data_IF_728527825723
#
_entry.id   IF_728527825723
#
_cell.length_a   1.000
_cell.length_b   1.000
_cell.length_c   1.000
_cell.angle_alpha   90.00
_cell.angle_beta   90.00
_cell.angle_gamma   90.00
#
_symmetry.space_group_name_H-M   'P 1'
#
loop_
_entity.id
_entity.type
_entity.pdbx_description
1 polymer ?
#
# COMPACT_ATOMS: atom_id res chain seq x y z
N UNK A 1 25.23 4.55 6.46
CA UNK A 1 23.51 4.75 5.78
C UNK A 1 22.56 4.72 7.21
N UNK A 2 21.73 5.88 6.99
CA UNK A 2 20.91 6.43 8.24
C UNK A 2 19.81 5.29 8.49
N UNK A 3 19.35 4.88 7.26
CA UNK A 3 18.55 3.52 6.77
C UNK A 3 19.16 2.17 7.73
N UNK A 4 20.50 1.76 7.78
CA UNK A 4 21.15 1.14 8.19
C UNK A 4 21.31 0.87 10.12
N UNK A 5 21.75 2.28 9.73
CA UNK A 5 21.82 2.87 11.71
C UNK A 5 20.52 2.67 12.41
N UNK A 6 19.17 2.51 11.66
CA UNK A 6 18.12 2.72 12.28
C UNK A 6 17.61 1.30 12.33
N UNK A 7 17.91 0.76 10.98
CA UNK A 7 17.46 -1.17 10.75
C UNK A 7 18.18 -1.64 12.31
N UNK A 8 19.44 -1.37 12.44
CA UNK A 8 20.04 -2.01 13.37
C UNK A 8 19.89 -1.56 15.02
N UNK A 9 19.36 -0.04 15.16
CA UNK A 9 18.96 -0.10 16.51
C UNK A 9 17.82 -0.78 16.29
N UNK A 10 16.66 -1.00 15.64
CA UNK A 10 15.38 -1.42 15.40
C UNK A 10 15.50 -2.81 15.55
N UNK A 11 16.34 -3.78 15.57
CA UNK A 11 16.48 -4.51 15.67
C UNK A 11 16.69 -5.90 14.34
N UNK A 12 16.28 -5.30 13.15
CA UNK A 12 15.84 -5.92 11.85
C UNK A 12 16.69 -6.75 11.22
N UNK A 13 16.45 -7.63 10.93
CA UNK A 13 17.21 -9.08 10.22
C UNK A 13 16.75 -9.41 8.76
N UNK A 14 15.70 -8.66 8.24
CA UNK A 14 15.25 -9.09 7.38
C UNK A 14 14.46 -7.44 7.23
N UNK A 15 14.97 -7.15 5.30
CA UNK A 15 13.93 -5.85 4.78
C UNK A 15 13.52 -6.43 3.50
N UNK A 16 12.44 -5.69 3.06
CA UNK A 16 11.56 -5.95 2.11
C UNK A 16 11.76 -4.44 1.10
N UNK A 17 12.19 -4.34 -0.08
CA UNK A 17 12.41 -3.32 -0.44
C UNK A 17 11.11 -3.13 -1.91
N UNK A 18 10.62 -2.56 -1.67
CA UNK A 18 9.26 -2.33 -2.95
C UNK A 18 9.48 -2.01 -4.42
N UNK A 19 8.74 -2.78 -4.72
CA UNK A 19 8.97 -2.19 -6.50
C UNK A 19 8.28 -0.86 -6.43
N UNK A 20 8.52 -0.29 -7.47
CA UNK A 20 9.82 0.21 -8.37
C UNK A 20 11.29 0.11 -8.30
N UNK A 21 11.10 1.10 -7.40
CA UNK A 21 12.29 2.44 -6.59
C UNK A 21 13.04 1.13 -6.10
N UNK A 22 12.39 0.35 -5.64
CA UNK A 22 13.23 -0.47 -4.08
C UNK A 22 13.93 -0.91 -5.09
N UNK A 23 14.28 -1.65 -6.35
CA UNK A 23 15.25 -2.12 -6.76
C UNK A 23 16.86 -1.79 -6.87
N UNK A 24 16.93 -0.42 -7.25
CA UNK A 24 18.04 0.67 -7.05
C UNK A 24 18.14 0.96 -5.69
N UNK A 25 17.64 0.92 -4.92
CA UNK A 25 17.76 1.26 -2.95
C UNK A 25 17.88 -0.23 -2.20
N UNK A 26 17.54 -1.62 -2.73
CA UNK A 26 18.20 -2.50 -2.41
C UNK A 26 19.68 -2.69 -2.91
N UNK A 27 19.63 -2.59 -4.49
CA UNK A 27 21.18 -2.69 -4.85
C UNK A 27 22.43 -1.39 -4.34
N UNK A 28 21.83 -0.65 -4.09
CA UNK A 28 22.81 0.42 -3.30
C UNK A 28 22.95 0.13 -1.77
N UNK A 29 21.65 -0.17 -0.90
CA UNK A 29 21.73 -0.84 0.50
C UNK A 29 22.98 -2.34 0.38
N UNK A 30 22.86 -3.15 -0.01
CA UNK A 30 23.40 -4.42 -0.61
C UNK A 30 25.28 -3.85 -0.57
N UNK A 31 25.56 -3.21 -1.49
CA UNK A 31 26.71 -2.55 -2.10
C UNK A 31 27.23 -1.88 -0.53
N UNK A 32 26.65 -1.13 0.19
CA UNK A 32 26.77 -0.56 1.07
C UNK A 32 27.10 -1.24 2.12
N UNK A 33 26.14 -2.49 2.63
CA UNK A 33 26.78 -3.48 3.39
C UNK A 33 27.70 -4.28 3.15
N UNK A 34 27.72 -4.43 1.98
CA UNK A 34 29.17 -5.48 1.76
C UNK A 34 30.61 -4.85 1.76
N UNK A 35 30.48 -3.65 1.82
CA UNK A 35 31.64 -2.60 2.06
C UNK A 35 32.43 -1.91 3.09
N UNK A 36 31.18 -1.83 4.01
CA UNK A 36 31.26 -1.38 5.52
C UNK A 36 31.24 -2.31 6.57
N UNK A 37 30.15 -3.38 6.40
CA UNK A 37 29.98 -4.73 7.29
C UNK A 37 30.20 -5.59 6.55
N UNK A 38 31.15 -6.64 7.25
CA UNK A 38 31.12 -8.01 7.03
C UNK A 38 30.65 -8.76 8.02
N UNK A 39 30.07 -8.15 8.86
CA UNK A 39 29.59 -9.79 9.69
C UNK A 39 28.10 -8.73 10.16
N UNK A 40 26.91 -9.44 10.47
CA UNK A 40 25.67 -8.58 10.96
C UNK A 40 25.38 -8.29 9.77
N UNK A 41 25.00 -8.74 8.72
CA UNK A 41 24.06 -7.69 7.53
C UNK A 41 22.92 -8.55 7.50
N UNK A 42 22.25 -7.06 7.48
CA UNK A 42 20.70 -7.79 7.50
C UNK A 42 20.27 -7.82 5.99
N UNK A 43 19.34 -9.11 5.91
CA UNK A 43 19.17 -9.93 4.80
C UNK A 43 18.25 -8.98 4.15
N UNK A 44 18.05 -8.95 2.76
CA UNK A 44 16.90 -8.17 1.71
C UNK A 44 16.63 -8.74 0.46
N UNK A 45 15.30 -8.72 0.86
CA UNK A 45 14.64 -9.10 -0.57
C UNK A 45 13.97 -8.09 -1.32
N UNK A 46 13.97 -8.62 -2.74
CA UNK A 46 13.02 -7.40 -3.65
C UNK A 46 11.84 -7.69 -3.29
N UNK A 47 10.98 -6.82 -3.17
CA UNK A 47 9.26 -6.68 -2.71
C UNK A 47 8.42 -6.62 -3.79
N UNK A 48 7.88 -7.51 -4.66
CA UNK A 48 7.15 -7.06 -5.69
C UNK A 48 5.40 -6.86 -5.46
N UNK A 49 5.08 -5.64 -4.75
CA UNK A 49 4.12 -4.94 -4.38
C UNK A 49 3.98 -3.41 -5.06
N UNK A 50 2.84 -3.48 -5.40
CA UNK A 50 2.48 -1.65 -5.48
C UNK A 50 1.14 -1.41 -5.13
N UNK A 51 0.67 -0.33 -5.18
CA UNK A 51 -0.76 0.34 -5.19
C UNK A 51 -1.85 -0.64 -5.53
N UNK A 52 -2.10 -1.07 -6.60
CA UNK A 52 -2.68 -2.08 -7.61
C UNK A 52 -2.94 -3.23 -6.67
N UNK A 53 -1.54 -4.05 -7.25
CA UNK A 53 -1.66 -5.69 -5.97
C UNK A 53 -2.07 -5.95 -4.55
N UNK A 54 -1.42 -4.34 -3.84
CA UNK A 54 -2.01 -4.83 -2.73
C UNK A 54 -3.58 -3.76 -1.96
N UNK A 55 -4.34 -3.64 -3.52
CA UNK A 55 -5.33 -3.35 -3.14
C UNK A 55 -6.42 -4.28 -3.05
N UNK A 56 -6.90 -4.99 -3.80
CA UNK A 56 -8.25 -6.14 -3.29
C UNK A 56 -7.54 -6.78 -1.88
N UNK A 57 -6.31 -7.52 -2.19
CA UNK A 57 -6.33 -8.26 -0.72
C UNK A 57 -6.22 -6.83 0.94
N UNK A 58 -6.61 -5.90 0.44
CA UNK A 58 -6.57 -4.69 1.80
C UNK A 58 -7.94 -4.27 1.92
N UNK A 59 -8.68 -4.57 0.92
CA UNK A 59 -10.58 -4.66 1.03
C UNK A 59 -11.25 -5.68 1.71
N UNK A 60 -12.16 -4.99 1.95
CA UNK A 60 -13.07 -5.82 2.74
C UNK A 60 -14.00 -6.99 2.08
N UNK A 61 -14.64 -7.63 2.78
CA UNK A 61 -16.36 -8.67 2.09
C UNK A 61 -17.06 -7.26 1.40
N UNK A 62 -17.67 -7.08 0.43
CA UNK A 62 -18.26 -6.12 -0.49
C UNK A 62 -19.39 -5.51 0.30
N UNK A 63 -20.10 -6.18 1.18
CA UNK A 63 -21.08 -5.84 2.20
C UNK A 63 -20.78 -5.13 2.84
N UNK A 64 -19.74 -4.88 3.51
CA UNK A 64 -19.02 -3.87 4.60
C UNK A 64 -18.17 -3.06 3.91
N UNK A 65 -17.85 -3.61 2.41
CA UNK A 65 -16.56 -2.20 1.81
C UNK A 65 -17.13 -0.76 1.92
N UNK A 66 -15.98 0.32 2.54
CA UNK A 66 -16.13 1.20 2.39
C UNK A 66 -15.74 2.08 1.38
N UNK A 67 -14.44 1.29 0.63
CA UNK A 67 -13.37 1.98 0.07
C UNK A 67 -12.84 2.92 0.35
N UNK A 68 -12.62 3.20 1.86
CA UNK A 68 -12.06 4.14 2.19
C UNK A 68 -10.99 4.42 1.45
N UNK A 69 -9.82 3.22 1.58
CA UNK A 69 -8.69 3.05 0.98
C UNK A 69 -8.52 3.73 -0.81
N UNK A 70 -9.55 3.81 -1.11
CA UNK A 70 -9.42 4.61 -2.60
C UNK A 70 -10.04 6.57 -2.14
N UNK A 71 -10.72 6.43 -1.15
CA UNK A 71 -11.17 7.92 -1.04
C UNK A 71 -10.42 8.89 -0.13
N UNK A 72 -9.05 8.00 0.98
CA UNK A 72 -7.90 8.59 1.05
C UNK A 72 -7.16 9.17 -0.13
N UNK A 73 -7.32 8.75 -1.51
CA UNK A 73 -6.28 9.02 -2.44
C UNK A 73 -6.88 10.26 -3.19
N UNK A 74 -8.35 9.89 -3.46
CA UNK A 74 -9.22 10.70 -3.40
C UNK A 74 -10.47 11.28 -2.98
N UNK A 75 -10.56 12.56 -2.89
CA UNK A 75 -11.61 12.83 -2.45
C UNK A 75 -12.81 12.57 -2.95
N UNK A 76 -12.93 13.39 -4.21
CA UNK A 76 -14.09 12.62 -5.70
C UNK A 76 -12.92 12.02 -6.74
N UNK A 77 -14.00 11.04 -7.50
CA UNK A 77 -13.02 10.13 -8.35
C UNK A 77 -14.25 10.25 -9.50
N UNK A 78 -13.65 10.10 -10.69
CA UNK A 78 -15.35 9.67 -11.49
C UNK A 78 -15.39 8.21 -11.45
N UNK A 79 -16.89 8.24 -11.93
CA UNK A 79 -16.77 6.72 -11.60
C UNK A 79 -16.08 5.68 -12.50
N UNK A 80 -15.43 6.07 -14.31
CA UNK A 80 -14.78 4.95 -15.00
C UNK A 80 -13.09 5.04 -14.01
N UNK A 81 -12.50 6.48 -13.03
CA UNK A 81 -11.18 5.95 -12.86
C UNK A 81 -11.43 4.49 -11.41
N UNK A 82 -13.14 5.42 -10.83
CA UNK A 82 -12.82 4.25 -9.90
C UNK A 82 -13.14 2.99 -10.07
N UNK A 83 -13.47 2.40 -11.08
CA UNK A 83 -13.76 0.68 -11.69
C UNK A 83 -12.35 0.88 -12.13
N UNK A 84 -11.81 1.44 -12.62
CA UNK A 84 -10.37 1.15 -13.29
C UNK A 84 -9.69 1.11 -12.49
N UNK A 85 -9.52 1.51 -11.05
CA UNK A 85 -8.69 1.22 -9.93
C UNK A 85 -9.03 0.09 -9.49
N UNK A 86 -10.23 -0.54 -9.18
CA UNK A 86 -10.82 -1.56 -9.35
C UNK A 86 -10.72 -3.08 -10.23
N UNK A 87 -10.15 -2.92 -11.05
CA UNK A 87 -9.27 -3.52 -12.40
C UNK A 87 -10.83 -4.17 -13.36
N UNK A 88 -11.52 -3.05 -13.27
CA UNK A 88 -12.47 -3.65 -14.36
C UNK A 88 -12.33 -3.08 -15.62
N UNK A 89 -12.20 -3.67 -16.68
CA UNK A 89 -12.17 -3.44 -17.63
C UNK A 89 -13.25 -2.57 -18.56
N UNK A 90 -12.59 -1.61 -19.82
CA UNK A 90 -13.44 -0.92 -20.63
C UNK A 90 -14.99 -1.27 -20.65
N UNK A 91 -14.75 -2.43 -21.42
CA UNK A 91 -16.92 -3.20 -21.64
C UNK A 91 -17.40 -3.35 -20.34
N UNK A 92 -16.67 -3.68 -19.14
CA UNK A 92 -17.35 -3.94 -18.30
C UNK A 92 -17.79 -2.59 -17.15
N UNK A 93 -17.07 -1.26 -17.50
CA UNK A 93 -17.39 -0.05 -17.02
C UNK A 93 -18.38 0.33 -17.97
N UNK A 94 -18.54 0.00 -19.26
CA UNK A 94 -19.44 0.66 -19.79
C UNK A 94 -20.75 -0.02 -19.90
N UNK A 95 -20.95 -1.21 -19.30
CA UNK A 95 -22.27 -2.28 -18.76
C UNK A 95 -22.35 -1.46 -18.00
N UNK A 96 -22.06 -1.37 -16.65
CA UNK A 96 -21.90 -0.79 -15.61
C UNK A 96 -22.29 0.65 -15.17
N UNK A 97 -22.02 1.57 -16.50
CA UNK A 97 -22.68 2.89 -16.58
C UNK A 97 -23.94 2.97 -17.31
N UNK A 98 -24.21 1.84 -17.99
CA UNK A 98 -25.44 1.89 -18.67
C UNK A 98 -26.55 1.32 -18.05
N UNK A 99 -25.97 0.31 -17.03
CA UNK A 99 -27.13 -0.20 -16.20
C UNK A 99 -27.78 0.72 -14.94
N UNK A 100 -26.64 1.64 -14.72
CA UNK A 100 -26.68 2.81 -13.39
C UNK A 100 -27.72 3.47 -13.91
N UNK A 101 -27.38 3.65 -15.12
CA UNK A 101 -27.68 4.95 -15.80
C UNK A 101 -27.43 6.27 -15.46
N UNK A 102 -25.67 6.14 -15.26
CA UNK A 102 -24.55 6.93 -14.63
C UNK A 102 -23.83 7.20 -15.42
N UNK A 103 -23.30 8.83 -16.26
CA UNK A 103 -22.41 8.64 -16.66
C UNK A 103 -20.80 8.32 -16.21
N UNK A 104 -20.10 7.57 -17.17
CA UNK A 104 -18.70 7.29 -16.04
C UNK A 104 -18.17 8.29 -15.75
N UNK A 105 -18.28 9.84 -16.47
CA UNK A 105 -17.48 11.30 -15.81
C UNK A 105 -17.87 11.30 -14.53
N UNK A 106 -18.92 10.99 -13.85
CA UNK A 106 -19.71 11.19 -13.00
C UNK A 106 -18.66 10.97 -12.05
N UNK A 107 -18.72 12.36 -10.88
CA UNK A 107 -17.75 12.40 -9.51
C UNK A 107 -18.63 11.67 -8.32
N UNK A 108 -18.11 10.53 -7.61
CA UNK A 108 -18.63 9.76 -6.75
C UNK A 108 -17.54 10.22 -5.60
N UNK A 109 -18.19 9.81 -4.45
CA UNK A 109 -16.87 10.02 -2.72
C UNK A 109 -17.85 9.08 -2.01
N UNK A 110 -16.62 8.77 -0.99
CA UNK A 110 -17.74 8.03 -0.06
C UNK A 110 -19.06 8.13 0.31
N UNK A 111 -19.78 8.82 0.61
CA UNK A 111 -20.89 9.01 0.66
C UNK A 111 -22.00 8.98 -0.53
N UNK A 112 -21.45 8.34 -1.68
CA UNK A 112 -22.41 8.54 -3.26
C UNK A 112 -23.37 7.37 -3.17
N UNK A 113 -24.59 7.48 -3.28
CA UNK A 113 -25.29 6.93 -3.40
C UNK A 113 -25.14 5.76 -5.00
N UNK A 114 -24.51 5.93 -5.69
CA UNK A 114 -24.14 5.35 -6.81
C UNK A 114 -22.91 4.06 -6.43
N UNK A 115 -22.29 3.87 -4.76
CA UNK A 115 -21.66 3.02 -4.39
C UNK A 115 -22.56 2.26 -3.90
N UNK A 116 -23.73 1.86 -3.32
CA UNK A 116 -24.48 1.59 -2.82
C UNK A 116 -24.98 0.96 -4.07
N UNK A 117 -25.33 1.35 -5.25
CA UNK A 117 -25.73 0.92 -6.35
C UNK A 117 -24.80 0.00 -7.30
N UNK A 118 -23.62 0.19 -7.01
CA UNK A 118 -22.75 -0.64 -7.41
C UNK A 118 -22.36 -1.94 -6.64
N UNK A 119 -22.87 -2.06 -5.53
CA UNK A 119 -22.62 -2.80 -4.38
C UNK A 119 -23.74 -4.36 -4.75
N UNK A 120 -25.49 -3.45 -5.66
CA UNK A 120 -25.73 -4.50 -6.09
C UNK A 120 -26.03 -4.20 -7.48
N UNK A 121 -25.04 -4.24 -8.09
CA UNK A 121 -24.91 -4.55 -9.83
C UNK A 121 -23.81 -5.38 -9.57
N UNK A 122 -25.12 -6.63 -10.87
CA UNK A 122 -24.63 -8.32 -11.00
C UNK A 122 -22.97 -8.30 -11.63
N UNK A 123 -22.77 -7.62 -12.43
CA UNK A 123 -21.44 -7.05 -12.61
C UNK A 123 -20.00 -6.81 -12.66
N UNK A 124 -20.95 -5.94 -11.51
CA UNK A 124 -19.64 -5.37 -9.93
C UNK A 124 -19.52 -6.45 -9.12
N UNK A 125 -20.96 -7.08 -8.67
CA UNK A 125 -20.52 -8.32 -7.23
C UNK A 125 -19.68 -9.37 -8.04
N UNK A 126 -20.04 -9.61 -9.00
CA UNK A 126 -18.94 -11.10 -9.64
C UNK A 126 -16.99 -10.68 -10.40
N UNK A 127 -17.26 -9.14 -10.94
CA UNK A 127 -15.68 -8.65 -10.46
C UNK A 127 -14.75 -8.64 -9.62
N UNK A 128 -15.82 -7.98 -8.66
CA UNK A 128 -15.60 -8.35 -6.87
C UNK A 128 -14.93 -8.92 -6.50
N UNK A 129 -15.87 -10.17 -6.42
CA UNK A 129 -16.02 -11.51 -5.79
C UNK A 129 -14.31 -12.28 -6.08
N UNK A 130 -14.32 -12.02 -8.04
CA UNK A 130 -13.15 -12.70 -8.76
C UNK A 130 -11.87 -12.24 -8.47
N UNK A 131 -11.98 -10.76 -8.15
CA UNK A 131 -10.65 -10.64 -7.69
C UNK A 131 -10.37 -10.75 -6.18
N UNK A 132 -11.36 -10.38 -5.14
CA UNK A 132 -11.20 -11.44 -4.19
C UNK A 132 -10.75 -12.62 -3.89
N UNK A 133 -10.94 -13.65 -4.68
CA UNK A 133 -10.64 -14.58 -4.22
C UNK A 133 -9.41 -15.22 -4.12
N UNK A 134 -8.20 -13.95 -5.41
CA UNK A 134 -7.05 -14.23 -4.94
C UNK A 134 -6.65 -13.50 -4.05
N UNK A 135 -6.70 -13.34 -3.05
CA UNK A 135 -5.99 -12.61 -1.62
C UNK A 135 -5.50 -13.65 -0.76
N UNK A 136 -6.13 -14.96 -1.23
CA UNK A 136 -4.62 -15.96 -0.80
C UNK A 136 -3.05 -15.95 -1.14
N UNK A 137 -3.27 -15.62 -2.72
CA UNK A 137 -2.22 -16.16 -3.30
C UNK A 137 -1.37 -14.39 -2.68
N UNK A 138 -1.64 -13.63 -2.52
CA UNK A 138 -0.98 -12.12 -1.75
C UNK A 138 -0.45 -13.11 -0.02
N UNK A 139 -1.13 -13.39 0.53
CA UNK A 139 -1.15 -14.03 1.67
C UNK A 139 0.07 -15.16 1.86
N UNK A 140 0.25 -16.09 0.81
CA UNK A 140 1.09 -16.62 0.36
C UNK A 140 2.44 -16.58 -0.09
N UNK A 141 2.47 -15.47 -0.79
CA UNK A 141 3.39 -14.61 -1.71
C UNK A 141 4.01 -14.38 -0.51
N UNK A 142 3.50 -13.25 0.56
CA UNK A 142 4.09 -12.56 1.51
C UNK A 142 4.56 -13.77 2.53
N UNK A 143 4.18 -14.33 2.70
CA UNK A 143 4.88 -15.95 3.52
C UNK A 143 5.54 -16.48 3.04
N UNK A 144 5.90 -16.37 1.87
CA UNK A 144 7.33 -17.15 0.98
C UNK A 144 7.99 -16.70 1.57
N UNK A 145 8.29 -14.97 1.48
CA UNK A 145 9.16 -13.74 1.69
C UNK A 145 9.96 -14.36 3.35
N UNK A 146 8.88 -14.17 3.77
CA UNK A 146 9.07 -14.37 5.74
C UNK A 146 8.08 -14.69 6.67
N UNK A 147 8.28 -15.50 7.60
CA UNK A 147 7.65 -16.25 8.34
C UNK A 147 7.42 -15.35 9.33
N UNK A 148 8.02 -14.14 9.77
CA UNK A 148 7.80 -13.44 10.98
C UNK A 148 7.06 -12.59 11.18
N UNK A 149 6.86 -12.48 12.61
CA UNK A 149 5.31 -11.16 13.19
C UNK A 149 5.05 -9.98 12.73
N UNK A 150 6.74 -9.67 12.32
CA UNK A 150 7.25 -8.32 11.56
C UNK A 150 7.57 -8.21 9.88
N UNK A 151 6.72 -7.49 9.53
CA UNK A 151 6.95 -7.65 8.09
C UNK A 151 7.73 -5.91 8.19
N UNK A 152 9.48 -5.65 7.45
CA UNK A 152 10.15 -4.54 7.51
C UNK A 152 9.89 -4.46 6.07
N UNK A 153 9.42 -2.63 5.56
CA UNK A 153 9.63 -2.63 4.34
C UNK A 153 10.39 -1.32 4.14
N UNK A 154 10.76 -1.15 2.83
CA UNK A 154 11.44 0.42 2.28
C UNK A 154 10.83 0.37 1.05
N UNK A 155 10.36 1.76 1.24
CA UNK A 155 9.80 2.60 -0.03
C UNK A 155 10.30 4.03 -0.12
N UNK A 156 10.30 4.09 -1.49
CA UNK A 156 10.34 6.17 -1.73
C UNK A 156 9.70 6.73 -1.00
N UNK A 157 8.41 6.56 -0.93
CA UNK A 157 7.18 7.61 -0.37
C UNK A 157 6.15 7.78 -1.26
N UNK A 158 5.14 8.74 -0.86
CA UNK A 158 5.24 9.42 0.12
C UNK A 158 4.25 9.32 1.74
N UNK A 159 3.22 8.77 0.97
CA UNK A 159 2.15 8.39 1.70
C UNK A 159 2.15 7.23 2.58
N UNK A 160 2.76 5.69 2.10
CA UNK A 160 3.00 4.71 2.85
C UNK A 160 1.55 4.01 2.50
N UNK A 161 0.60 3.90 1.36
CA UNK A 161 -0.25 3.65 0.63
C UNK A 161 -0.05 2.14 0.84
N UNK A 162 1.13 1.44 -0.08
CA UNK A 162 1.25 -0.01 -0.11
C UNK A 162 1.55 -0.69 1.27
N UNK A 163 1.93 0.10 2.41
CA UNK A 163 1.92 -0.24 3.83
C UNK A 163 0.88 -0.21 4.60
N UNK A 164 -0.57 0.68 3.99
CA UNK A 164 -1.47 0.36 4.83
C UNK A 164 -2.48 -0.60 4.06
N UNK A 165 -2.06 -0.75 2.71
CA UNK A 165 -2.75 -1.81 2.35
C UNK A 165 -2.38 -3.18 2.52
N UNK A 166 -1.05 -3.53 3.06
CA UNK A 166 -0.46 -4.97 3.49
C UNK A 166 -0.66 -4.98 5.21
N UNK A 167 -0.81 -3.57 5.52
CA UNK A 167 -1.11 -3.96 6.87
C UNK A 167 -2.80 -4.64 6.98
N UNK A 168 -3.83 -4.16 6.35
CA UNK A 168 -4.82 -4.30 5.83
C UNK A 168 -5.06 -5.96 6.19
N UNK A 169 -4.58 -6.11 4.45
CA UNK A 169 -4.64 -7.65 4.08
C UNK A 169 -3.84 -8.39 5.31
N UNK A 170 -3.05 -8.13 5.86
CA UNK A 170 -2.40 -9.28 6.99
C UNK A 170 -2.10 -8.32 8.29
N UNK A 171 -4.18 -8.55 9.42
CA UNK A 171 -3.88 -7.67 10.45
C UNK A 171 -3.27 -8.21 12.05
N UNK A 172 -3.20 -9.75 11.32
CA UNK A 172 -1.92 -10.39 12.24
C UNK A 172 -0.88 -10.28 12.51
N UNK A 173 -0.20 -9.27 11.62
CA UNK A 173 1.04 -9.16 11.29
C UNK A 173 1.45 -7.79 11.53
N UNK A 174 2.87 -7.43 11.83
CA UNK A 174 3.33 -5.86 12.24
C UNK A 174 4.05 -5.65 11.36
N UNK A 175 3.51 -4.19 9.96
CA UNK A 175 3.79 -3.82 9.20
C UNK A 175 4.66 -2.33 9.62
N UNK A 176 5.95 -2.57 8.95
CA UNK A 176 7.03 -1.50 9.31
C UNK A 176 7.79 -0.57 8.45
N UNK A 177 7.62 0.85 8.19
CA UNK A 177 8.06 1.12 6.89
C UNK A 177 8.70 2.17 7.09
N UNK A 178 10.16 1.66 6.05
CA UNK A 178 11.20 3.26 6.14
C UNK A 178 11.29 3.42 5.18
N UNK A 179 11.17 5.24 5.00
CA UNK A 179 10.39 5.52 3.80
C UNK A 179 11.54 6.82 3.77
N UNK A 180 11.93 6.85 2.06
CA UNK A 180 12.48 7.64 1.74
C UNK A 180 12.57 9.36 2.01
N UNK A 181 11.08 9.85 1.83
CA UNK A 181 10.32 10.99 2.49
C UNK A 181 9.09 10.54 2.98
N UNK A 182 8.34 10.67 4.06
CA UNK A 182 7.37 11.10 4.28
C UNK A 182 6.44 11.94 4.62
N UNK A 183 5.29 12.22 3.89
CA UNK A 183 4.44 13.25 4.33
C UNK A 183 3.37 13.16 4.88
N UNK A 184 3.02 13.75 5.99
CA UNK A 184 1.75 13.64 6.35
C UNK A 184 0.45 13.97 5.79
N UNK A 185 -0.38 13.47 5.19
CA UNK A 185 -1.69 13.35 4.93
C UNK A 185 -3.08 13.41 5.87
N UNK A 186 -2.98 13.83 6.92
CA UNK A 186 -4.07 13.68 8.07
C UNK A 186 -4.82 12.21 8.59
N UNK A 187 -4.15 11.14 7.85
CA UNK A 187 -4.78 9.86 8.08
C UNK A 187 -4.08 9.65 9.07
N UNK A 188 -4.49 9.00 10.19
CA UNK A 188 -3.39 8.40 10.94
C UNK A 188 -3.60 6.81 10.49
N UNK A 189 -2.18 6.29 10.52
CA UNK A 189 -2.08 5.20 9.99
C UNK A 189 -2.68 4.21 11.60
N UNK A 190 -3.24 3.08 10.97
CA UNK A 190 -3.82 2.32 11.64
C UNK A 190 -2.63 1.62 12.79
N UNK A 191 -3.34 1.18 14.03
CA UNK A 191 -2.09 1.24 15.20
C UNK A 191 -0.98 0.36 15.22
N UNK A 192 -0.70 -0.41 14.24
CA UNK A 192 0.44 -1.56 14.36
C UNK A 192 1.29 -1.24 13.23
N UNK A 193 0.56 0.03 12.46
CA UNK A 193 1.40 0.23 11.70
C UNK A 193 2.11 1.32 11.58
N UNK A 194 4.03 1.33 11.82
CA UNK A 194 4.61 2.03 12.14
C UNK A 194 5.37 2.28 10.84
N UNK A 195 5.48 3.90 10.04
CA UNK A 195 5.83 4.74 9.64
C UNK A 195 7.16 5.53 9.64
N UNK A 196 8.92 5.06 9.09
CA UNK A 196 9.37 6.39 9.29
C UNK A 196 10.00 6.68 7.62
N UNK A 197 10.40 8.41 7.97
CA UNK A 197 10.80 8.83 7.25
C UNK A 197 12.10 9.21 7.32
N UNK A 198 13.13 8.48 6.62
CA UNK A 198 14.76 8.10 6.74
C UNK A 198 15.47 9.94 6.64
N UNK A 199 14.94 10.78 5.49
CA UNK A 199 15.60 11.77 4.78
C UNK A 199 14.65 12.85 4.93
N UNK A 200 13.30 12.65 4.90
CA UNK A 200 12.49 13.69 5.59
C UNK A 200 10.94 12.67 5.97
N UNK A 201 10.57 13.88 7.14
CA UNK A 201 9.68 13.44 7.87
C UNK A 201 8.53 14.68 7.97
N UNK A 202 7.67 15.09 7.45
CA UNK A 202 6.39 15.84 7.75
C UNK A 202 5.32 15.69 8.48
N UNK A 203 5.85 14.77 9.41
CA UNK A 203 4.94 15.04 10.38
C UNK A 203 4.35 16.45 11.23
N UNK A 204 3.39 16.77 12.02
CA UNK A 204 3.13 17.85 12.55
C UNK A 204 4.38 16.98 14.31
N UNK A 205 5.16 17.89 14.91
CA UNK A 205 6.22 18.12 15.60
C UNK A 205 7.48 17.27 15.49
N UNK A 206 6.94 16.98 14.04
CA UNK A 206 9.01 16.35 14.05
C UNK A 206 9.64 17.60 13.01
N UNK A 207 10.72 17.45 13.83
CA UNK A 207 12.03 18.54 13.00
C UNK A 207 11.94 18.67 11.59
N UNK A 208 11.59 19.63 11.00
CA UNK A 208 11.99 19.72 9.26
C UNK A 208 13.43 19.40 8.78
N UNK A 209 13.35 18.63 7.85
CA UNK A 209 14.92 18.48 7.29
C UNK A 209 15.64 19.17 7.07
N UNK A 210 15.59 20.19 7.24
CA UNK A 210 16.37 22.03 7.23
C UNK A 210 16.96 21.72 8.25
N UNK A 211 16.52 21.39 10.07
CA UNK A 211 17.04 21.65 11.10
C UNK A 211 18.48 20.71 11.24
N UNK A 212 18.59 19.94 10.55
CA UNK A 212 20.10 18.70 10.22
C UNK A 212 20.70 18.83 9.15
N UNK A 213 21.39 20.16 9.03
CA UNK A 213 22.77 20.71 8.25
C UNK A 213 23.43 21.89 8.95
#
# INVERSE_FOLDING_TARGET
SKLHVQLVKDGVKQILFCSREGQLLKTLFDQYQNSYFHENKINTDYFYVSRRSTLYPSLEKLEIESFDIIFRQYKRISLENFLLNLNFSRDEISNISSDLQVDMTHKIDRNSVVLEKLKSNPCFIKRYKLEKAKDSNFRNYVTSLTQDDSIYIVDIGWKGTIQDNIQKALPDKKVVGYYFGLKYNGYQSISKNNKFGIMFNDFPHKTPFFDII
#
